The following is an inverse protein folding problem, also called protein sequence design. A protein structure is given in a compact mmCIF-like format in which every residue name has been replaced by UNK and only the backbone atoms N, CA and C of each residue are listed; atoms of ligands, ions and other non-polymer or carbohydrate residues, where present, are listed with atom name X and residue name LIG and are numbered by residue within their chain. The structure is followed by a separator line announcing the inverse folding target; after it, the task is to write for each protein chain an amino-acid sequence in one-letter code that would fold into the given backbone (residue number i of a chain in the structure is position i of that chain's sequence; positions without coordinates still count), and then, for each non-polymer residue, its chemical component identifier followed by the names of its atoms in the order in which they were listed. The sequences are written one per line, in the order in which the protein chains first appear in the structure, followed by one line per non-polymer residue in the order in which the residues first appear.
data_IF_766681159048
#
_entry.id   IF_766681159048
#
_cell.length_a   1.000
_cell.length_b   1.000
_cell.length_c   1.000
_cell.angle_alpha   90.00
_cell.angle_beta   90.00
_cell.angle_gamma   90.00
#
_symmetry.space_group_name_H-M   'P 1'
#
loop_
_entity.id
_entity.type
_entity.pdbx_description
1 polymer ?
#
# COMPACT_ATOMS: atom_id res chain seq x y z
N UNK A 1 3.45 -17.03 -6.14
CA UNK A 1 3.70 -15.89 -5.30
C UNK A 1 3.26 -14.60 -5.98
N UNK A 2 2.75 -13.99 -5.95
CA UNK A 2 2.14 -12.59 -6.55
C UNK A 2 2.49 -11.35 -5.63
N UNK A 3 2.77 -10.30 -5.74
CA UNK A 3 3.15 -8.83 -5.28
C UNK A 3 2.81 -7.80 -6.02
N UNK A 4 2.42 -6.94 -5.05
CA UNK A 4 2.25 -5.42 -5.59
C UNK A 4 3.15 -4.20 -4.90
N UNK A 5 3.18 -3.27 -6.01
CA UNK A 5 3.92 -2.01 -5.20
C UNK A 5 3.30 -1.74 -4.04
N UNK A 6 3.97 -1.58 -2.92
CA UNK A 6 3.15 -1.04 -1.63
C UNK A 6 3.17 1.03 -1.91
N UNK A 7 1.50 0.71 -1.85
CA UNK A 7 1.43 2.20 -1.89
C UNK A 7 2.04 3.35 -0.65
N UNK A 8 2.72 4.40 -1.33
CA UNK A 8 3.42 5.20 -0.33
C UNK A 8 2.50 5.94 0.68
N UNK A 9 2.57 5.58 1.73
CA UNK A 9 1.30 6.63 2.94
C UNK A 9 1.64 7.49 3.48
N UNK A 10 2.44 8.35 3.31
CA UNK A 10 2.85 9.89 3.44
C UNK A 10 1.09 10.87 3.25
N UNK A 11 0.36 10.07 2.31
CA UNK A 11 -0.93 10.46 2.15
C UNK A 11 -1.96 10.10 1.94
N UNK A 12 -3.24 10.03 1.69
CA UNK A 12 -4.44 9.00 1.06
C UNK A 12 -4.14 8.39 -0.24
N UNK A 13 -4.14 7.81 -0.34
CA UNK A 13 -4.11 7.20 -1.34
C UNK A 13 -4.97 7.66 -2.44
N UNK A 14 -4.84 7.77 -3.75
CA UNK A 14 -5.98 8.72 -4.89
C UNK A 14 -5.58 6.89 -5.65
N UNK A 15 -6.77 6.69 -6.81
CA UNK A 15 -6.52 5.71 -7.65
C UNK A 15 -5.36 5.34 -8.59
N UNK A 16 -4.97 6.34 -9.38
CA UNK A 16 -3.07 5.55 -9.74
C UNK A 16 -2.50 4.79 -8.71
N UNK A 17 -2.62 5.29 -7.11
CA UNK A 17 -1.36 4.73 -6.24
C UNK A 17 -2.01 3.32 -5.81
N UNK A 18 -3.70 2.87 -6.25
CA UNK A 18 -4.30 1.34 -6.16
C UNK A 18 -4.29 0.73 -7.02
N UNK A 19 -4.01 0.65 -8.33
CA UNK A 19 -4.18 -0.12 -9.46
C UNK A 19 -3.12 -0.71 -9.50
N UNK A 20 -1.95 -0.96 -8.91
CA UNK A 20 -0.72 -1.80 -9.49
C UNK A 20 -1.66 -3.17 -7.95
N UNK A 21 -2.04 -2.68 -6.74
CA UNK A 21 -2.73 -3.62 -5.82
C UNK A 21 -3.74 -4.45 -6.77
N UNK A 22 -5.31 -3.62 -7.56
CA UNK A 22 -5.90 -3.85 -8.39
C UNK A 22 -5.78 -5.26 -9.13
N UNK A 23 -4.41 -4.85 -9.97
CA UNK A 23 -4.25 -5.23 -10.64
C UNK A 23 -3.85 -6.60 -10.65
N UNK A 24 -2.77 -6.77 -9.34
CA UNK A 24 -2.39 -7.94 -8.97
C UNK A 24 -3.23 -8.85 -7.82
N UNK A 25 -4.44 -8.47 -7.28
CA UNK A 25 -5.61 -9.15 -6.97
C UNK A 25 -6.51 -9.90 -7.75
N UNK A 26 -6.25 -8.70 -9.37
CA UNK A 26 -7.11 -9.62 -10.29
C UNK A 26 -6.22 -11.08 -10.71
N UNK A 27 -5.53 -11.03 -10.95
CA UNK A 27 -4.83 -11.69 -11.48
C UNK A 27 -4.28 -12.90 -10.41
N UNK A 28 -4.18 -12.93 -8.80
CA UNK A 28 -4.41 -13.77 -8.06
C UNK A 28 -5.55 -14.03 -8.16
N UNK A 29 -7.14 -13.62 -8.05
CA UNK A 29 -7.98 -14.24 -8.18
C UNK A 29 -8.26 -14.84 -9.22
N UNK A 30 -7.95 -14.79 -10.73
CA UNK A 30 -8.11 -15.21 -12.22
C UNK A 30 -7.36 -16.74 -11.53
N UNK A 31 -6.06 -16.50 -11.24
CA UNK A 31 -4.68 -18.16 -10.87
C UNK A 31 -5.69 -18.92 -9.61
N UNK A 32 -5.85 -18.74 -9.01
CA UNK A 32 -7.12 -19.48 -7.85
C UNK A 32 -8.24 -19.98 -8.68
N UNK A 33 -9.01 -19.34 -9.53
CA UNK A 33 -10.13 -19.73 -10.43
C UNK A 33 -9.84 -20.69 -11.30
N UNK A 34 -8.26 -20.98 -11.46
CA UNK A 34 -7.79 -22.25 -12.34
C UNK A 34 -6.91 -23.09 -11.34
N UNK A 35 -7.26 -23.48 -10.07
CA UNK A 35 -6.69 -24.06 -9.29
C UNK A 35 -5.23 -24.32 -8.96
N UNK A 36 -4.85 -23.13 -9.33
CA UNK A 36 -3.51 -22.28 -8.71
C UNK A 36 -3.32 -22.35 -7.18
N UNK A 37 -2.47 -22.71 -6.58
CA UNK A 37 -2.16 -22.25 -4.95
C UNK A 37 -1.69 -20.71 -5.65
N UNK A 38 -2.12 -20.01 -4.73
CA UNK A 38 -1.80 -18.34 -4.70
C UNK A 38 -1.45 -17.41 -3.54
N UNK A 39 -0.50 -17.29 -2.89
CA UNK A 39 0.18 -16.60 -1.90
C UNK A 39 0.02 -15.11 -2.59
N UNK A 40 -1.01 -14.07 -2.36
CA UNK A 40 -0.40 -13.00 -2.71
C UNK A 40 -0.03 -11.56 -1.23
N UNK A 41 0.57 -11.02 -1.32
CA UNK A 41 1.41 -9.95 -0.16
C UNK A 41 1.20 -8.87 -1.23
N UNK A 42 0.91 -7.59 0.08
CA UNK A 42 0.71 -6.72 0.00
C UNK A 42 1.07 -5.91 1.39
N UNK A 43 1.33 -4.09 1.30
CA UNK A 43 1.41 -4.02 2.16
C UNK A 43 1.20 -2.55 2.21
N UNK A 44 2.30 -1.73 3.31
CA UNK A 44 2.43 -0.05 2.95
C UNK A 44 3.80 -0.17 3.01
N UNK A 45 4.02 0.96 2.59
CA UNK A 45 5.69 2.03 2.35
C UNK A 45 5.60 2.80 3.26
N UNK A 46 6.24 2.70 4.32
CA UNK A 46 5.90 3.83 5.94
C UNK A 46 7.51 4.03 6.29
N UNK A 47 8.47 4.38 5.11
CA UNK A 47 9.42 4.92 5.00
C UNK A 47 10.36 6.01 4.48
N UNK A 48 10.80 6.89 4.62
CA UNK A 48 11.38 7.89 3.84
C UNK A 48 11.00 9.57 3.74
N UNK A 49 12.08 10.31 3.71
CA UNK A 49 12.20 11.72 2.82
C UNK A 49 10.58 12.26 3.08
N UNK A 50 9.84 11.41 2.26
CA UNK A 50 8.37 12.60 2.56
C UNK A 50 8.06 12.33 3.23
N UNK A 51 7.72 11.08 3.78
CA UNK A 51 7.01 11.31 5.66
C UNK A 51 7.59 11.79 6.59
N UNK A 52 8.61 11.45 6.41
CA UNK A 52 9.50 12.56 7.43
C UNK A 52 8.74 14.54 7.52
N UNK A 53 9.62 14.91 5.94
CA UNK A 53 8.70 16.04 6.00
C UNK A 53 7.30 16.10 6.23
N UNK A 54 6.41 15.44 5.90
CA UNK A 54 5.24 15.74 5.82
C UNK A 54 4.59 15.38 7.60
N UNK A 55 5.56 14.24 8.10
CA UNK A 55 5.31 14.65 10.00
C UNK A 55 5.68 16.13 10.59
N UNK A 56 6.98 16.31 10.08
CA UNK A 56 7.12 17.44 10.16
C UNK A 56 6.29 18.83 10.03
N UNK A 57 5.62 18.75 8.76
CA UNK A 57 4.84 19.91 8.50
C UNK A 57 3.15 19.40 9.30
N UNK A 58 2.80 18.59 9.76
CA UNK A 58 1.34 18.44 10.31
C UNK A 58 1.83 18.41 12.06
N UNK A 59 3.26 18.54 12.50
CA UNK A 59 3.68 18.64 13.79
C UNK A 59 3.11 17.29 14.68
N UNK A 60 3.45 16.24 13.59
CA UNK A 60 3.11 14.46 14.48
C UNK A 60 4.55 13.75 14.37
N UNK A 61 4.22 12.55 15.19
CA UNK A 61 5.44 11.78 14.45
C UNK A 61 5.04 10.66 13.69
N UNK A 62 6.40 10.51 12.42
CA UNK A 62 6.20 9.91 11.31
C UNK A 62 5.67 8.71 11.69
N UNK A 63 5.71 7.74 12.79
CA UNK A 63 4.65 6.88 12.62
C UNK A 63 3.38 6.65 13.10
N UNK A 64 3.02 8.21 13.59
CA UNK A 64 1.70 8.28 13.41
C UNK A 64 0.77 8.81 12.36
N UNK A 65 1.45 9.73 11.48
CA UNK A 65 0.72 10.18 9.84
C UNK A 65 0.66 8.49 9.57
N UNK A 66 1.51 7.44 9.27
CA UNK A 66 1.47 6.29 8.69
C UNK A 66 0.64 5.54 9.39
N UNK A 67 0.71 5.15 10.50
CA UNK A 67 -0.20 4.91 11.33
C UNK A 67 -1.85 4.94 10.97
N UNK A 68 -1.59 6.27 11.21
CA UNK A 68 -3.40 6.67 10.42
C UNK A 68 -3.78 6.49 9.32
N UNK A 69 -2.41 6.93 8.04
CA UNK A 69 -2.71 6.74 6.56
C UNK A 69 -2.65 5.05 6.42
N UNK A 70 -2.26 4.01 7.06
CA UNK A 70 -2.41 2.81 6.84
C UNK A 70 -3.71 2.37 6.72
N UNK A 71 -4.42 2.70 7.84
CA UNK A 71 -5.98 2.49 8.83
C UNK A 71 -6.67 2.77 7.32
N UNK A 72 -6.19 3.55 6.30
CA UNK A 72 -7.34 3.82 5.55
C UNK A 72 -7.31 3.69 3.99
N UNK A 73 -6.25 2.62 3.64
CA UNK A 73 -5.83 1.62 2.65
C UNK A 73 -6.37 0.28 2.42
#
# INVERSE_FOLDING_TARGET
MICAAWPYINYIPHLGTIIPLLSADVVARFLRMRGHEVLFVSGSDEHGTPIEVEAVRQGVEPRELTDENHAKV
#
